data_IF_548338423343
#
_entry.id   IF_548338423343
#
_cell.length_a   1.000
_cell.length_b   1.000
_cell.length_c   1.000
_cell.angle_alpha   90.00
_cell.angle_beta   90.00
_cell.angle_gamma   90.00
#
_symmetry.space_group_name_H-M   'P 1'
#
loop_
_entity.id
_entity.type
_entity.pdbx_description
1 polymer ?
#
# COMPACT_ATOMS: atom_id res chain seq x y z
N UNK A 1 -16.46 4.38 -15.54
CA UNK A 1 -16.66 4.26 -13.79
C UNK A 1 -15.72 5.18 -13.05
N UNK A 2 -16.13 5.92 -11.53
CA UNK A 2 -15.54 6.40 -11.23
C UNK A 2 -15.00 6.44 -9.65
N UNK A 3 -15.35 5.44 -9.22
CA UNK A 3 -14.86 5.40 -7.92
C UNK A 3 -14.37 3.44 -8.39
N UNK A 4 -12.55 3.27 -7.76
CA UNK A 4 -12.41 2.14 -8.11
C UNK A 4 -11.90 1.66 -6.97
N UNK A 5 -12.31 0.26 -6.79
CA UNK A 5 -11.12 -0.69 -5.74
C UNK A 5 -10.36 -1.41 -6.45
N UNK A 6 -9.17 -1.56 -6.14
CA UNK A 6 -8.17 -2.47 -6.05
C UNK A 6 -7.72 -3.49 -5.03
N UNK A 7 -8.26 -4.65 -5.48
CA UNK A 7 -7.56 -5.77 -3.74
C UNK A 7 -5.84 -6.45 -4.58
N UNK A 8 -4.94 -5.88 -4.10
CA UNK A 8 -3.55 -5.91 -3.28
C UNK A 8 -3.05 -6.75 -2.16
N UNK A 9 -3.61 -7.75 -2.04
CA UNK A 9 -2.84 -7.79 -0.77
C UNK A 9 -1.88 -8.89 -0.86
N UNK A 10 -1.42 -9.35 -1.66
CA UNK A 10 0.16 -10.34 -1.72
C UNK A 10 1.06 -9.47 -1.52
N UNK A 11 2.72 -10.16 -1.56
CA UNK A 11 3.87 -9.69 -0.93
C UNK A 11 4.18 -8.21 -1.61
N UNK A 12 5.02 -7.58 -1.32
CA UNK A 12 6.30 -6.18 -1.41
C UNK A 12 5.92 -6.31 -2.86
N UNK A 13 6.87 -7.83 -3.13
CA UNK A 13 7.21 -7.94 -4.46
C UNK A 13 6.00 -7.69 -5.43
N UNK A 14 4.72 -8.41 -5.13
CA UNK A 14 3.08 -8.42 -6.06
C UNK A 14 2.96 -7.20 -5.84
N UNK A 15 2.99 -6.18 -5.15
CA UNK A 15 2.47 -4.86 -4.67
C UNK A 15 2.93 -3.77 -5.70
N UNK A 16 5.13 -4.07 -5.58
CA UNK A 16 4.99 -3.14 -6.83
C UNK A 16 4.89 -3.60 -7.98
N UNK A 17 4.69 -4.89 -8.36
CA UNK A 17 4.48 -5.00 -9.99
C UNK A 17 3.28 -4.33 -10.20
N UNK A 18 2.57 -4.48 -9.17
CA UNK A 18 1.20 -3.85 -9.48
C UNK A 18 1.14 -2.36 -9.81
N UNK A 19 2.11 -1.56 -9.80
CA UNK A 19 2.22 -0.05 -9.75
C UNK A 19 2.14 0.34 -11.05
N UNK A 20 2.75 -0.63 -12.29
CA UNK A 20 1.96 -0.09 -13.90
C UNK A 20 0.77 -0.66 -14.04
N UNK A 21 0.26 -1.70 -13.50
CA UNK A 21 -1.47 -2.03 -13.44
C UNK A 21 -2.53 -0.48 -12.95
N UNK A 22 -1.52 0.00 -11.71
CA UNK A 22 -2.40 1.08 -11.34
C UNK A 22 -2.62 2.24 -12.06
N UNK A 23 -1.84 3.01 -12.91
CA UNK A 23 -1.34 3.87 -13.81
C UNK A 23 -1.84 3.42 -15.00
N UNK A 24 -1.95 2.19 -15.44
CA UNK A 24 -3.13 1.79 -16.50
C UNK A 24 -4.52 1.91 -16.40
N UNK A 25 -4.82 1.54 -14.78
CA UNK A 25 -6.12 1.91 -14.94
C UNK A 25 -6.72 3.57 -14.18
N UNK A 26 -5.85 3.69 -14.26
CA UNK A 26 -6.13 5.61 -14.05
C UNK A 26 -6.27 6.06 -15.14
N UNK A 27 -5.30 5.23 -16.28
CA UNK A 27 -5.55 6.20 -17.73
C UNK A 27 -6.85 5.78 -18.67
N UNK A 28 -7.12 4.30 -18.07
CA UNK A 28 -8.06 3.80 -19.20
C UNK A 28 -9.58 4.13 -18.71
N UNK A 29 -9.54 4.64 -17.18
CA UNK A 29 -10.74 4.66 -16.50
C UNK A 29 -11.21 6.55 -16.65
N UNK A 30 -10.17 7.13 -17.60
CA UNK A 30 -10.27 8.36 -17.44
C UNK A 30 -10.50 9.34 -15.85
N UNK A 31 -9.52 9.17 -15.55
CA UNK A 31 -8.51 9.50 -13.68
C UNK A 31 -9.84 9.21 -12.72
N UNK A 32 -10.40 7.62 -12.82
CA UNK A 32 -11.09 7.96 -11.49
C UNK A 32 -10.30 7.95 -10.39
N UNK A 33 -11.14 7.93 -9.36
CA UNK A 33 -10.70 8.12 -7.98
C UNK A 33 -10.09 6.33 -7.19
N UNK A 34 -9.68 5.71 -7.14
CA UNK A 34 -8.95 4.77 -7.08
C UNK A 34 -8.51 4.36 -5.36
N UNK A 35 -8.83 3.73 -5.22
CA UNK A 35 -8.48 3.21 -3.55
C UNK A 35 -7.97 1.60 -3.88
N UNK A 36 -6.44 1.39 -3.16
CA UNK A 36 -6.41 0.29 -3.03
C UNK A 36 -6.13 -0.65 -1.86
N UNK A 37 -6.55 -1.42 -1.29
CA UNK A 37 -6.56 -2.50 -0.23
C UNK A 37 -5.24 -3.32 -0.55
N UNK A 38 -4.25 -3.36 0.51
CA UNK A 38 -2.86 -3.77 0.70
C UNK A 38 -2.46 -4.60 2.05
N UNK A 39 -1.94 -5.49 2.33
CA UNK A 39 -1.24 -6.09 3.22
C UNK A 39 -0.68 -5.05 3.89
N UNK A 40 -1.26 -5.24 5.33
CA UNK A 40 -0.54 -4.48 6.58
C UNK A 40 1.16 -4.64 6.70
N UNK A 41 1.54 -3.47 6.57
CA UNK A 41 3.38 -3.13 6.48
C UNK A 41 3.83 -3.25 5.24
N UNK A 42 2.80 -2.83 4.60
CA UNK A 42 3.23 -2.97 2.85
C UNK A 42 2.86 -1.59 2.03
N UNK A 43 1.66 -0.93 2.71
CA UNK A 43 1.24 0.26 2.24
C UNK A 43 2.04 1.55 2.20
N UNK A 44 3.04 1.83 2.99
CA UNK A 44 4.12 2.50 2.68
C UNK A 44 4.32 2.88 1.20
N UNK A 45 5.25 1.90 0.42
CA UNK A 45 5.69 1.97 -0.99
C UNK A 45 4.47 2.76 -1.76
N UNK A 46 3.32 3.00 -1.47
CA UNK A 46 1.93 3.43 -2.14
C UNK A 46 2.21 4.87 -1.81
N UNK A 47 2.54 5.31 -0.70
CA UNK A 47 1.97 6.33 -0.43
C UNK A 47 2.31 8.06 -0.72
N UNK A 48 3.02 7.56 -1.99
CA UNK A 48 3.58 8.68 -2.60
C UNK A 48 3.03 8.41 -4.37
N UNK A 49 2.26 7.74 -4.72
CA UNK A 49 1.07 6.91 -6.14
C UNK A 49 0.45 8.45 -6.22
N UNK A 50 0.39 9.38 -7.15
CA UNK A 50 -0.58 9.84 -7.52
C UNK A 50 -1.88 9.58 -8.50
N UNK A 51 -1.43 8.49 -8.30
CA UNK A 51 -3.16 7.41 -8.92
C UNK A 51 -3.86 6.90 -8.03
N UNK A 52 -3.60 7.04 -7.02
CA UNK A 52 -4.24 6.47 -5.75
C UNK A 52 -5.03 7.50 -4.67
N UNK A 53 -6.01 8.06 -4.87
CA UNK A 53 -6.98 8.22 -3.77
C UNK A 53 -6.56 8.11 -2.03
N UNK A 54 -6.38 6.58 -2.17
CA UNK A 54 -6.68 6.39 -0.61
C UNK A 54 -5.74 5.17 -0.98
N UNK A 55 -4.78 4.73 0.18
CA UNK A 55 -4.15 3.32 0.65
C UNK A 55 -4.71 2.60 1.93
N UNK A 56 -5.32 1.40 1.90
CA UNK A 56 -6.11 0.83 2.99
C UNK A 56 -5.50 0.39 3.08
N UNK A 57 -4.92 -0.12 4.84
CA UNK A 57 -3.93 -1.38 5.07
C UNK A 57 -4.67 -2.28 5.94
N UNK A 58 -4.98 -3.67 4.97
CA UNK A 58 -5.63 -5.05 5.61
C UNK A 58 -4.87 -5.68 6.42
N UNK A 59 -4.76 -6.03 8.05
CA UNK A 59 -4.35 -7.07 8.35
C UNK A 59 -4.71 -8.28 8.52
N UNK A 60 -4.33 -8.94 7.82
CA UNK A 60 -4.73 -10.67 7.38
C UNK A 60 -4.30 -11.44 8.80
N UNK A 61 -3.06 -10.97 9.72
CA UNK A 61 -3.21 -11.59 10.99
C UNK A 61 -4.23 -11.70 11.68
N UNK A 62 -4.98 -10.67 11.87
CA UNK A 62 -6.21 -9.81 12.41
C UNK A 62 -7.26 -10.65 12.32
N UNK A 63 -7.61 -10.40 11.09
CA UNK A 63 -8.99 -10.68 10.39
C UNK A 63 -8.73 -12.28 10.47
N UNK A 64 -7.65 -13.07 10.49
CA UNK A 64 -7.87 -14.44 10.83
C UNK A 64 -7.88 -14.99 12.08
N UNK A 65 -7.88 -14.05 13.10
CA UNK A 65 -8.24 -14.29 14.29
C UNK A 65 -9.08 -13.95 14.78
N UNK A 66 -9.76 -12.49 14.20
CA UNK A 66 -10.99 -11.95 14.61
C UNK A 66 -12.06 -11.50 13.41
N UNK A 67 -13.48 -12.19 13.81
CA UNK A 67 -13.87 -11.96 12.10
C UNK A 67 -14.62 -10.71 12.16
N UNK A 68 -15.00 -10.30 13.62
CA UNK A 68 -15.82 -9.31 13.90
C UNK A 68 -15.18 -7.64 13.10
N UNK A 69 -13.63 -7.80 12.93
CA UNK A 69 -12.31 -7.45 12.39
C UNK A 69 -12.60 -6.93 10.94
N UNK A 70 -13.07 -8.63 10.12
CA UNK A 70 -13.30 -8.50 9.14
C UNK A 70 -14.47 -8.11 8.50
N UNK A 71 -15.22 -8.46 8.89
CA UNK A 71 -16.86 -7.46 8.63
C UNK A 71 -16.73 -6.05 8.79
N UNK A 72 -16.03 -5.43 9.75
CA UNK A 72 -16.16 -4.07 9.75
C UNK A 72 -15.32 -3.42 9.23
N UNK A 73 -13.94 -4.38 8.45
CA UNK A 73 -13.25 -3.72 7.68
C UNK A 73 -14.26 -3.55 5.89
N UNK A 74 -14.78 -4.70 5.71
CA UNK A 74 -15.85 -4.99 4.61
C UNK A 74 -17.22 -3.81 4.88
N UNK A 75 -16.89 -3.27 5.90
CA UNK A 75 -18.33 -2.36 5.80
C UNK A 75 -17.62 -0.41 5.82
N UNK A 76 -16.33 -1.21 5.85
CA UNK A 76 -15.56 0.80 5.58
C UNK A 76 -15.81 0.31 4.31
N UNK A 77 -15.23 -1.06 3.34
CA UNK A 77 -15.15 -0.78 1.80
C UNK A 77 -16.60 -0.44 1.28
N UNK A 78 -17.73 -1.00 1.81
CA UNK A 78 -19.04 -0.88 1.17
C UNK A 78 -19.33 0.69 1.17
N UNK A 79 -19.41 1.14 2.59
CA UNK A 79 -19.46 2.69 2.86
C UNK A 79 -19.07 3.62 1.19
N UNK A 80 -18.00 3.27 0.79
CA UNK A 80 -17.37 3.91 -0.51
C UNK A 80 -17.73 3.82 -2.00
N UNK A 81 -18.91 2.86 -1.84
CA UNK A 81 -19.87 2.82 -3.09
C UNK A 81 -19.12 2.69 -4.58
N UNK A 82 -18.00 1.66 -4.48
CA UNK A 82 -17.42 1.06 -5.52
C UNK A 82 -18.17 1.30 -6.85
N UNK A 83 -17.73 1.58 -8.20
CA UNK A 83 -18.03 1.58 -9.48
C UNK A 83 -17.61 -0.08 -9.77
N UNK A 84 -16.74 -0.03 -9.97
CA UNK A 84 -15.43 -1.27 -10.16
C UNK A 84 -14.53 -1.75 -9.14
N UNK A 85 -14.43 -3.18 -8.89
CA UNK A 85 -13.27 -3.71 -7.87
C UNK A 85 -12.70 -4.69 -8.77
N UNK A 86 -11.23 -4.23 -9.32
CA UNK A 86 -10.20 -5.28 -9.31
C UNK A 86 -9.47 -5.94 -8.77
N UNK A 87 -9.61 -7.58 -8.82
CA UNK A 87 -8.96 -8.10 -7.83
C UNK A 87 -7.44 -9.67 -8.12
N UNK A 88 -6.44 -8.80 -8.61
CA UNK A 88 -5.38 -9.28 -8.91
C UNK A 88 -4.60 -10.48 -8.24
N UNK A 89 -5.12 -10.78 -7.18
CA UNK A 89 -4.79 -11.32 -6.16
C UNK A 89 -5.97 -12.88 -5.89
N UNK A 90 -5.16 -14.24 -6.20
CA UNK A 90 -5.85 -15.14 -6.18
C UNK A 90 -6.66 -15.74 -4.56
N UNK A 91 -6.35 -14.91 -4.02
CA UNK A 91 -7.07 -15.25 -2.35
C UNK A 91 -8.51 -15.27 -2.22
N UNK A 92 -9.15 -16.13 -1.38
CA UNK A 92 -10.26 -16.42 -0.74
C UNK A 92 -10.76 -15.30 -0.01
N UNK A 93 -10.31 -14.28 0.36
CA UNK A 93 -10.29 -13.31 1.43
C UNK A 93 -10.66 -11.88 0.60
N UNK A 94 -9.63 -12.08 -0.38
CA UNK A 94 -9.32 -10.67 -1.44
C UNK A 94 -11.09 -10.76 -2.19
N UNK A 95 -11.37 -12.30 -2.84
CA UNK A 95 -12.83 -12.39 -3.76
C UNK A 95 -13.90 -12.29 -2.45
N UNK A 96 -13.77 -12.83 -1.12
CA UNK A 96 -15.10 -12.15 -0.47
C UNK A 96 -14.93 -10.80 0.18
N UNK A 97 -14.33 -10.08 0.25
CA UNK A 97 -14.10 -8.58 0.40
C UNK A 97 -14.37 -7.14 -1.05
N UNK A 98 -13.89 -8.54 -1.96
CA UNK A 98 -14.37 -7.69 -3.74
C UNK A 98 -16.23 -7.87 -3.14
N UNK A 99 -16.58 -8.84 -2.99
CA UNK A 99 -18.49 -9.28 -3.05
C UNK A 99 -18.49 -8.53 -1.67
N UNK A 100 -18.04 -8.24 -0.26
CA UNK A 100 -18.82 -7.13 0.72
C UNK A 100 -18.45 -6.00 0.20
N UNK A 101 -17.48 -5.29 -0.56
CA UNK A 101 -17.61 -4.33 -0.98
C UNK A 101 -18.50 -3.73 -1.72
N UNK A 102 -19.51 -4.61 -2.56
CA UNK A 102 -20.94 -4.52 -2.88
C UNK A 102 -20.39 -3.42 -4.39
N UNK A 103 -18.77 -3.67 -4.26
CA UNK A 103 -18.95 -2.97 -6.30
C UNK A 103 -19.56 -3.54 -7.10
N UNK A 104 -20.07 -2.58 -7.97
CA UNK A 104 -21.16 -3.19 -8.72
C UNK A 104 -20.64 -3.94 -9.97
N UNK A 105 -19.42 -3.74 -10.76
CA UNK A 105 -18.79 -4.71 -10.93
C UNK A 105 -17.50 -5.48 -10.53
N UNK A 106 -16.96 -6.73 -10.15
CA UNK A 106 -15.63 -6.96 -9.78
C UNK A 106 -15.33 -8.08 -10.75
N UNK A 107 -13.68 -7.91 -11.06
CA UNK A 107 -13.54 -8.23 -11.52
C UNK A 107 -11.87 -9.15 -11.30
N UNK A 108 -12.04 -10.39 -11.65
CA UNK A 108 -10.45 -11.45 -11.24
C UNK A 108 -10.76 -12.57 -11.86
N UNK A 109 -9.24 -12.93 -11.43
CA UNK A 109 -9.19 -14.25 -11.82
C UNK A 109 -10.25 -15.88 -11.23
N UNK A 110 -10.29 -16.49 -12.93
CA UNK A 110 -11.52 -17.92 -12.44
C UNK A 110 -10.64 -18.43 -11.40
N UNK A 111 -9.38 -18.77 -11.44
CA UNK A 111 -8.33 -18.99 -10.86
C UNK A 111 -8.46 -18.40 -9.32
N UNK A 112 -8.91 -18.01 -8.90
CA UNK A 112 -9.05 -16.60 -7.20
C UNK A 112 -9.70 -17.68 -6.85
N UNK A 113 -9.57 -18.34 -5.37
CA UNK A 113 -10.42 -18.97 -4.55
C UNK A 113 -11.90 -18.10 -4.46
N UNK A 114 -12.88 -18.28 -4.40
CA UNK A 114 -14.14 -18.31 -4.27
C UNK A 114 -14.26 -17.19 -5.54
N UNK A 115 -14.04 -17.44 -6.53
CA UNK A 115 -14.17 -16.43 -7.48
C UNK A 115 -15.62 -16.49 -8.40
N UNK A 116 -16.59 -17.73 -7.75
CA UNK A 116 -18.00 -17.21 -8.06
C UNK A 116 -18.63 -16.08 -7.19
N UNK A 117 -18.11 -15.34 -6.96
CA UNK A 117 -18.03 -14.11 -6.04
C UNK A 117 -17.77 -12.95 -6.81
N UNK A 118 -17.51 -13.22 -8.23
CA UNK A 118 -16.94 -12.08 -8.72
C UNK A 118 -18.07 -12.05 -10.22
N UNK A 119 -17.97 -10.68 -10.54
CA UNK A 119 -19.26 -10.65 -12.02
C UNK A 119 -18.78 -11.32 -13.25
N UNK A 120 -17.00 -10.53 -13.37
CA UNK A 120 -16.71 -10.96 -14.43
C UNK A 120 -15.77 -11.75 -13.97
N UNK A 121 -15.27 -13.26 -14.56
CA UNK A 121 -14.02 -13.72 -14.12
C UNK A 121 -13.33 -14.27 -15.60
N UNK A 122 -11.65 -13.85 -15.29
CA UNK A 122 -10.65 -13.98 -16.30
C UNK A 122 -9.69 -14.93 -16.28
N UNK A 123 -9.79 -15.40 -17.05
CA UNK A 123 -8.62 -16.97 -17.35
C UNK A 123 -7.17 -15.84 -16.79
N UNK A 124 -6.42 -16.35 -15.86
CA UNK A 124 -4.93 -15.51 -16.08
C UNK A 124 -3.96 -16.77 -17.09
N UNK A 125 -3.13 -15.95 -17.88
CA UNK A 125 -2.35 -16.48 -18.42
C UNK A 125 -1.19 -17.24 -17.71
N UNK A 126 -0.82 -18.49 -18.02
CA UNK A 126 0.39 -19.47 -17.24
C UNK A 126 1.42 -19.21 -17.85
N UNK A 127 1.47 -19.06 -19.13
CA UNK A 127 3.06 -19.63 -19.50
C UNK A 127 3.82 -18.16 -20.40
N UNK A 128 4.78 -17.80 -20.42
CA UNK A 128 5.55 -16.96 -21.39
C UNK A 128 5.74 -15.43 -20.63
N UNK A 129 4.48 -15.16 -20.80
CA UNK A 129 4.38 -13.75 -20.07
C UNK A 129 5.16 -12.90 -18.50
N UNK A 130 5.39 -11.87 -18.63
CA UNK A 130 5.76 -11.47 -17.46
C UNK A 130 4.86 -11.20 -16.78
N UNK A 131 5.46 -10.60 -14.93
CA UNK A 131 4.02 -11.03 -13.86
C UNK A 131 3.03 -9.64 -14.25
N UNK A 132 3.38 -8.89 -14.78
CA UNK A 132 2.95 -7.30 -14.91
C UNK A 132 2.09 -7.39 -16.69
N UNK A 133 2.41 -8.39 -17.39
CA UNK A 133 1.12 -8.46 -18.33
C UNK A 133 -0.08 -9.19 -17.85
N UNK A 134 0.13 -10.37 -16.79
CA UNK A 134 -0.42 -10.96 -16.64
C UNK A 134 -1.61 -10.05 -15.74
N UNK A 135 -1.16 -9.06 -14.78
CA UNK A 135 -2.07 -8.01 -14.49
C UNK A 135 -2.48 -7.03 -15.66
N UNK A 136 -2.13 -6.95 -16.64
CA UNK A 136 -2.90 -6.09 -17.73
C UNK A 136 -3.70 -6.84 -18.48
N UNK A 137 -4.35 -8.43 -18.07
CA UNK A 137 -4.81 -9.09 -18.75
C UNK A 137 -6.35 -8.81 -18.16
N UNK A 138 -6.39 -8.69 -16.75
CA UNK A 138 -7.32 -8.02 -16.35
C UNK A 138 -8.24 -6.86 -17.00
N UNK A 139 -7.88 -6.29 -17.23
CA UNK A 139 -8.22 -5.27 -18.18
C UNK A 139 -8.53 -5.29 -19.51
N UNK A 140 -7.64 -5.97 -20.21
CA UNK A 140 -7.59 -6.27 -21.92
C UNK A 140 -7.67 -7.54 -22.05
N UNK A 141 -8.41 -7.58 -22.90
CA UNK A 141 -8.90 -8.42 -23.67
C UNK A 141 -7.90 -9.99 -24.11
N UNK A 142 -6.84 -9.44 -24.89
CA UNK A 142 -6.15 -10.00 -25.87
C UNK A 142 -4.55 -9.04 -25.50
N UNK A 143 -3.99 -9.81 -25.53
CA UNK A 143 -2.01 -9.09 -25.21
C UNK A 143 -1.56 -8.09 -26.57
N UNK A 144 -1.88 -8.74 -27.47
CA UNK A 144 -1.66 -7.20 -28.08
C UNK A 144 -2.27 -5.92 -28.18
N UNK A 145 -3.15 -5.74 -27.15
CA UNK A 145 -3.30 -4.51 -26.48
C UNK A 145 -2.74 -4.28 -25.31
N UNK A 146 -1.91 -5.05 -24.69
CA UNK A 146 -1.12 -4.32 -23.52
C UNK A 146 -0.35 -3.13 -23.60
N UNK A 147 -0.25 -2.26 -23.03
CA UNK A 147 0.48 -1.10 -22.85
C UNK A 147 1.98 -1.44 -22.89
N UNK A 148 2.54 -0.73 -23.54
CA UNK A 148 4.26 -0.89 -23.62
C UNK A 148 4.96 -0.76 -22.20
N UNK A 149 4.68 0.31 -21.27
CA UNK A 149 4.98 0.84 -20.87
C UNK A 149 4.80 -0.05 -19.39
N UNK A 150 5.71 -0.93 -19.13
CA UNK A 150 5.49 -2.67 -18.13
C UNK A 150 6.54 -2.00 -16.87
N UNK A 151 7.30 -0.96 -16.91
CA UNK A 151 7.92 -0.88 -15.78
C UNK A 151 7.40 -0.64 -14.12
N UNK A 152 7.59 -1.02 -13.31
CA UNK A 152 7.19 -0.56 -11.95
C UNK A 152 7.79 0.62 -11.51
N UNK A 153 7.06 2.04 -10.74
CA UNK A 153 7.53 2.70 -10.38
C UNK A 153 6.54 2.94 -9.04
N UNK A 154 7.79 3.48 -8.37
CA UNK A 154 7.71 4.13 -7.32
C UNK A 154 7.61 5.55 -6.62
N UNK A 155 6.79 5.81 -6.22
CA UNK A 155 6.69 7.41 -5.76
C UNK A 155 6.99 7.85 -4.73
N UNK A 156 8.35 8.75 -4.32
CA UNK A 156 8.54 8.83 -3.20
C UNK A 156 7.50 10.44 -2.54
N UNK A 157 7.03 10.54 -1.38
CA UNK A 157 7.04 11.57 -0.70
C UNK A 157 7.27 12.43 0.09
N UNK A 158 7.26 13.80 -0.43
CA UNK A 158 8.76 14.82 -0.33
C UNK A 158 8.67 14.45 1.49
N UNK A 159 8.41 14.25 2.15
CA UNK A 159 8.40 14.07 3.57
C UNK A 159 9.65 12.88 3.98
N UNK A 160 9.51 11.78 3.24
CA UNK A 160 10.40 10.43 2.97
C UNK A 160 11.96 10.99 2.57
N UNK A 161 11.49 12.10 1.33
CA UNK A 161 12.74 12.46 0.72
C UNK A 161 13.97 13.15 1.37
N UNK A 162 13.35 14.14 2.71
CA UNK A 162 13.64 14.66 3.28
C UNK A 162 14.85 13.47 4.65
N UNK A 163 14.11 12.34 5.23
CA UNK A 163 14.91 11.44 5.76
C UNK A 163 15.97 10.86 5.15
N UNK A 164 15.88 10.39 3.63
CA UNK A 164 16.83 9.95 2.77
C UNK A 164 18.03 10.63 2.84
N UNK A 165 17.85 12.11 2.25
CA UNK A 165 18.88 13.33 2.44
C UNK A 165 19.32 12.88 3.80
N UNK A 166 19.21 13.38 5.24
CA UNK A 166 19.65 13.23 6.35
C UNK A 166 20.15 11.81 7.04
N UNK A 167 20.14 10.58 6.13
CA UNK A 167 20.58 9.33 6.44
C UNK A 167 22.05 9.71 5.54
N UNK A 168 21.84 9.84 4.40
CA UNK A 168 22.58 10.16 3.61
C UNK A 168 24.00 10.90 3.78
N UNK A 169 23.47 11.96 4.25
CA UNK A 169 24.74 12.98 5.02
C UNK A 169 25.21 12.55 5.93
N UNK A 170 24.59 12.23 7.44
CA UNK A 170 24.78 11.22 8.58
C UNK A 170 26.10 10.17 8.64
N UNK A 171 25.71 9.31 7.16
CA UNK A 171 26.36 8.16 6.62
C UNK A 171 27.34 8.55 5.64
N UNK A 172 27.63 10.05 5.32
CA UNK A 172 28.69 10.04 4.05
C UNK A 172 28.27 9.44 2.91
N UNK A 173 27.17 8.88 2.77
CA UNK A 173 27.13 8.36 1.84
C UNK A 173 27.22 8.97 -0.03
N UNK A 174 26.90 10.07 0.38
CA UNK A 174 27.00 10.87 -0.80
C UNK A 174 28.68 11.48 -1.13
N UNK A 175 29.25 11.31 -0.89
CA UNK A 175 30.82 11.62 -0.74
C UNK A 175 31.22 9.99 -0.97
N UNK A 176 31.03 8.89 -0.71
CA UNK A 176 31.80 7.61 -0.64
C UNK A 176 31.12 6.82 -1.74
N UNK A 177 31.44 6.04 -2.88
CA UNK A 177 30.89 4.90 -3.76
C UNK A 177 30.00 3.80 -2.54
N UNK A 178 29.27 3.71 -2.60
CA UNK A 178 28.17 3.01 -2.16
C UNK A 178 27.70 1.70 -2.42
N UNK A 179 27.34 0.50 -1.91
CA UNK A 179 26.48 -0.54 -2.31
C UNK A 179 25.66 -1.27 -1.10
N UNK A 180 24.34 -1.42 -1.86
CA UNK A 180 23.16 -1.64 -0.70
C UNK A 180 23.24 -3.47 -1.19
N UNK A 181 23.08 -3.62 0.28
CA UNK A 181 23.09 -5.45 0.30
C UNK A 181 21.61 -5.99 0.99
N UNK A 182 21.11 -6.73 0.14
CA UNK A 182 19.32 -7.35 1.19
C UNK A 182 19.94 -8.79 1.72
N UNK A 183 20.41 -8.83 2.48
CA UNK A 183 20.89 -10.31 2.75
C UNK A 183 19.81 -11.62 2.65
N UNK A 184 18.64 -11.50 2.79
CA UNK A 184 17.02 -12.28 3.84
C UNK A 184 16.28 -12.15 2.50
N UNK A 185 15.50 -13.33 2.49
CA UNK A 185 14.51 -12.96 1.68
C UNK A 185 13.21 -14.10 2.93
N UNK A 186 12.09 -13.64 2.07
CA UNK A 186 10.85 -14.48 2.99
C UNK A 186 11.25 -15.63 3.24
N UNK A 187 11.39 -16.37 1.62
CA UNK A 187 11.92 -17.25 1.45
C UNK A 187 13.15 -18.55 2.18
N UNK A 188 13.95 -19.60 3.27
CA UNK A 188 14.48 -19.60 3.13
C UNK A 188 15.56 -20.56 2.36
N UNK A 189 14.91 -21.26 1.23
CA UNK A 189 15.42 -21.62 0.22
C UNK A 189 16.37 -20.62 -1.08
N UNK A 190 15.99 -19.71 -0.73
CA UNK A 190 16.28 -18.58 -1.82
C UNK A 190 17.17 -17.58 -1.13
N UNK A 191 17.59 -18.19 0.15
CA UNK A 191 18.63 -17.02 0.91
C UNK A 191 19.54 -17.34 0.46
N UNK A 192 20.82 -16.45 0.34
CA UNK A 192 22.20 -17.56 0.07
C UNK A 192 22.95 -17.32 1.55
N UNK A 193 23.67 -18.40 1.86
CA UNK A 193 24.16 -18.39 3.41
C UNK A 193 24.97 -17.14 3.67
N UNK A 194 24.70 -17.32 5.29
CA UNK A 194 25.51 -16.24 6.00
C UNK A 194 26.76 -15.96 5.74
N UNK A 195 27.80 -16.81 5.77
CA UNK A 195 28.81 -17.26 5.62
C UNK A 195 29.48 -16.93 4.07
N UNK A 196 28.97 -17.05 3.27
CA UNK A 196 28.45 -16.31 1.64
C UNK A 196 28.66 -14.40 1.33
N UNK A 197 27.34 -14.43 2.59
CA UNK A 197 27.69 -12.77 2.63
C UNK A 197 28.55 -12.34 3.17
N UNK A 198 29.32 -12.70 4.07
CA UNK A 198 30.51 -12.49 5.03
C UNK A 198 31.84 -12.29 3.80
N UNK A 199 32.14 -13.66 3.08
CA UNK A 199 32.77 -14.03 2.17
C UNK A 199 32.90 -12.17 0.95
N UNK A 200 31.87 -12.26 0.32
CA UNK A 200 31.26 -10.98 -0.47
C UNK A 200 31.57 -9.97 -0.28
N UNK A 201 31.37 -9.39 1.19
CA UNK A 201 31.45 -8.10 1.51
C UNK A 201 33.29 -8.07 2.20
N UNK A 202 33.64 -8.96 2.52
CA UNK A 202 35.29 -8.91 2.80
C UNK A 202 35.62 -8.87 1.34
N UNK A 203 35.56 -9.81 0.23
CA UNK A 203 36.22 -9.39 -0.76
C UNK A 203 36.07 -8.17 -1.79
N UNK A 204 34.64 -7.33 -1.33
CA UNK A 204 34.69 -5.83 -1.80
C UNK A 204 35.08 -5.36 -1.50
N UNK A 205 35.44 -4.86 0.07
CA UNK A 205 35.70 -4.05 0.78
C UNK A 205 37.86 -4.15 0.79
N UNK A 206 37.92 -5.62 0.52
CA UNK A 206 39.48 -5.22 -0.36
C UNK A 206 39.61 -4.99 -1.08
N UNK A 207 38.99 -5.22 -2.44
CA UNK A 207 39.51 -5.14 -3.98
C UNK A 207 39.08 -3.25 -3.77
N UNK A 208 38.25 -2.54 -3.21
CA UNK A 208 37.59 -1.39 -3.44
C UNK A 208 37.03 -0.59 -2.65
N UNK A 209 37.17 0.49 -3.00
CA UNK A 209 36.80 1.19 -1.51
C UNK A 209 34.83 1.98 -1.56
N UNK A 210 34.03 1.09 -1.09
CA UNK A 210 33.02 1.52 -0.99
C UNK A 210 32.28 1.39 0.55
N UNK A 211 31.69 1.76 0.60
CA UNK A 211 30.52 1.73 1.68
C UNK A 211 29.81 0.48 1.40
N UNK A 212 29.09 -0.11 2.66
CA UNK A 212 28.31 -1.24 2.36
C UNK A 212 27.28 -1.10 3.46
N UNK A 213 26.26 -0.99 2.61
CA UNK A 213 24.93 -0.83 3.62
C UNK A 213 23.95 -2.16 3.68
N UNK A 214 23.42 -2.65 4.59
CA UNK A 214 22.79 -3.67 4.83
C UNK A 214 21.42 -3.10 4.74
N UNK A 215 19.83 -3.46 4.14
CA UNK A 215 19.05 -3.38 4.48
C UNK A 215 17.69 -4.50 4.67
N UNK A 216 17.00 -4.22 5.16
CA UNK A 216 15.95 -5.71 5.74
C UNK A 216 14.69 -5.15 6.70
N UNK A 217 13.68 -6.06 6.73
CA UNK A 217 12.92 -6.31 7.69
C UNK A 217 13.79 -5.86 8.84
N UNK A 218 12.45 -6.31 9.78
CA UNK A 218 12.63 -5.90 11.38
C UNK A 218 13.34 -7.78 11.82
N UNK A 219 12.69 -8.36 11.12
CA UNK A 219 13.35 -9.77 11.33
C UNK A 219 14.22 -10.16 11.35
N UNK A 220 15.22 -9.11 9.90
CA UNK A 220 16.69 -9.31 9.48
C UNK A 220 17.52 -9.02 9.99
N UNK A 221 17.17 -8.32 11.31
CA UNK A 221 18.41 -7.52 12.41
C UNK A 221 18.89 -8.55 12.86
N UNK A 222 18.49 -9.71 12.77
CA UNK A 222 19.73 -10.64 13.79
C UNK A 222 20.90 -11.37 12.56
N UNK A 223 20.30 -11.39 11.45
CA UNK A 223 21.39 -11.60 10.45
C UNK A 223 22.36 -10.48 9.77
N UNK A 224 21.69 -9.38 10.12
CA UNK A 224 22.43 -8.30 9.43
C UNK A 224 23.22 -7.90 10.54
N UNK A 225 22.91 -8.00 11.70
CA UNK A 225 24.25 -7.56 13.05
C UNK A 225 24.91 -8.32 12.91
N UNK A 226 24.76 -10.36 12.88
CA UNK A 226 26.10 -11.39 12.52
C UNK A 226 26.77 -10.96 11.09
N UNK A 227 26.37 -10.23 10.10
CA UNK A 227 27.19 -10.24 8.90
C UNK A 227 27.96 -8.73 9.23
N UNK A 228 27.47 -7.87 10.48
CA UNK A 228 27.97 -6.93 10.37
C UNK A 228 29.61 -7.10 11.57
N UNK A 229 28.97 -7.54 12.53
CA UNK A 229 30.33 -8.08 13.60
C UNK A 229 31.79 -8.64 12.88
N UNK A 230 31.48 -9.11 11.54
CA UNK A 230 32.65 -10.02 10.89
C UNK A 230 33.07 -9.47 9.41
N UNK A 231 32.57 -8.32 9.45
CA UNK A 231 32.67 -7.32 7.95
C UNK A 231 32.97 -5.81 7.87
N UNK A 232 32.57 -5.47 9.54
CA UNK A 232 32.38 -3.70 9.19
C UNK A 232 31.65 -2.93 8.57
N UNK A 233 30.11 -3.85 7.65
CA UNK A 233 29.45 -2.69 6.76
C UNK A 233 28.61 -1.75 8.07
N UNK A 234 28.15 -0.69 7.54
CA UNK A 234 27.45 0.10 7.94
C UNK A 234 25.54 -0.48 7.74
N UNK A 235 25.04 -0.88 8.75
CA UNK A 235 23.63 -1.43 9.04
C UNK A 235 22.84 -0.40 9.16
N UNK A 236 21.80 -0.63 7.89
CA UNK A 236 20.77 0.30 8.44
C UNK A 236 19.19 -0.06 8.98
N UNK A 237 19.22 -0.01 9.98
CA UNK A 237 17.77 -0.48 11.06
C UNK A 237 16.55 0.17 10.11
N UNK A 238 15.33 -0.50 9.60
CA UNK A 238 13.97 -0.18 9.44
C UNK A 238 13.40 0.45 10.58
N UNK A 239 13.34 2.16 10.41
CA UNK A 239 12.47 2.22 12.15
C UNK A 239 10.78 1.78 11.24
N UNK A 240 10.25 1.15 12.57
CA UNK A 240 8.76 1.07 12.65
C UNK A 240 8.01 2.23 11.87
N UNK A 241 7.00 1.78 10.81
CA UNK A 241 6.19 2.95 10.52
C UNK A 241 5.94 4.15 11.83
N UNK A 242 6.22 5.39 11.62
CA UNK A 242 5.43 6.07 12.69
C UNK A 242 4.16 6.08 12.86
N UNK A 243 4.07 5.12 14.19
CA UNK A 243 2.17 4.86 14.59
C UNK A 243 1.44 6.41 14.80
N UNK A 244 1.66 6.92 13.32
CA UNK A 244 0.05 8.23 13.34
C UNK A 244 -1.02 7.37 14.27
N UNK A 245 -0.62 7.92 15.74
CA UNK A 245 -1.96 7.86 16.29
C UNK A 245 -3.13 8.52 15.63
N UNK A 246 -3.74 7.96 14.53
CA UNK A 246 -5.01 8.97 14.26
C UNK A 246 -6.17 9.06 15.42
N UNK A 247 -5.75 9.75 16.38
CA UNK A 247 -6.88 10.65 17.22
C UNK A 247 -8.08 10.76 16.32
N UNK A 248 -8.78 9.79 15.73
CA UNK A 248 -10.01 10.21 16.08
C UNK A 248 -10.87 10.58 17.10
N UNK A 249 -10.44 12.02 17.45
CA UNK A 249 -11.47 12.67 18.62
C UNK A 249 -12.89 12.95 18.06
N UNK A 250 -13.88 12.13 18.20
CA UNK A 250 -15.15 12.60 18.18
C UNK A 250 -14.83 13.72 18.88
N UNK A 251 -15.57 15.26 17.87
CA UNK A 251 -15.55 16.16 19.21
C UNK A 251 -17.00 16.00 18.58
N UNK A 252 -17.88 15.64 19.35
CA UNK A 252 -19.35 15.86 19.40
C UNK A 252 -19.53 17.49 20.36
N UNK A 253 -19.47 18.56 19.48
CA UNK A 253 -20.05 19.94 19.81
C UNK A 253 -21.22 19.59 19.92
N UNK A 254 -21.69 19.90 21.63
CA UNK A 254 -22.59 20.14 22.09
C UNK A 254 -22.95 21.62 21.90
N UNK A 255 -24.41 21.67 21.71
CA UNK A 255 -24.84 22.60 21.40
C UNK A 255 -25.01 24.11 22.34
N UNK A 256 -24.83 25.05 21.84
CA UNK A 256 -25.05 26.43 23.20
C UNK A 256 -26.79 26.26 23.32
N UNK A 257 -27.27 26.51 24.55
CA UNK A 257 -28.42 26.82 25.51
C UNK A 257 -28.40 28.36 25.20
N UNK A 258 -28.81 29.14 24.39
CA UNK A 258 -29.74 30.67 24.77
C UNK A 258 -30.32 30.52 25.40
N UNK A 259 -30.45 30.76 26.81
CA UNK A 259 -31.73 31.16 27.42
C UNK A 259 -32.37 32.59 27.23
N UNK A 260 -33.98 32.86 26.72
CA UNK A 260 -34.39 34.19 26.86
C UNK A 260 -34.21 34.68 28.80
N UNK A 261 -33.46 36.32 28.33
CA UNK A 261 -33.87 36.74 29.25
C UNK A 261 -35.21 37.69 29.23
N UNK A 262 -36.36 37.57 30.19
CA UNK A 262 -37.70 38.79 30.19
C UNK A 262 -36.77 39.88 30.71
N UNK A 263 -37.29 40.79 30.19
CA UNK A 263 -37.29 42.04 30.90
C UNK A 263 -38.91 42.77 30.37
N UNK A 264 -39.49 42.89 31.30
CA UNK A 264 -40.66 44.02 30.42
C UNK A 264 -39.83 45.48 30.49
N UNK A 265 -40.28 46.74 30.09
CA UNK A 265 -42.15 47.00 29.91
C UNK A 265 -41.80 48.59 29.12
N UNK A 266 -43.42 48.16 28.77
CA UNK A 266 -44.13 49.87 28.59
C UNK A 266 -43.87 50.84 26.88
N UNK A 267 -44.89 50.27 26.58
CA UNK A 267 -45.78 51.76 25.97
C UNK A 267 -44.92 52.58 24.65
N UNK A 268 -46.13 52.63 24.20
CA UNK A 268 -47.36 53.41 23.22
C UNK A 268 -47.56 53.55 21.69
N UNK A 269 -48.79 53.52 21.74
CA UNK A 269 -49.77 53.83 20.87
C UNK A 269 -49.50 53.83 19.21
N UNK A 270 -50.81 53.40 18.45
CA UNK A 270 -51.43 54.74 17.15
C UNK A 270 -50.33 54.43 15.62
N UNK A 271 -51.21 53.29 14.92
CA UNK A 271 -51.84 54.34 14.23
C UNK A 271 -52.55 53.29 12.79
N UNK A 272 -53.57 53.18 12.57
CA UNK A 272 -53.90 53.30 11.36
C UNK A 272 -54.10 52.31 10.08
N UNK A 273 -55.16 51.47 9.71
CA UNK A 273 -55.42 51.51 8.63
C UNK A 273 -54.81 51.61 6.90
N UNK A 274 -55.24 50.64 6.26
CA UNK A 274 -56.46 50.00 5.66
C UNK A 274 -55.82 48.37 4.90
#
# INVERSE_FOLDING_TARGET
MKNILIIQTAFLGDLILTTPFIREVYALYDRPSITIVVNKGTEEILSGNPFLKEVLEFDKKKAKKNLLYFFWFASQLRKRKFDLCLSPHFSHRSSILSFLSRAKERIGYKEAGFSNLLTKKIHRPILGVHEVDKLFSLIYPSIGQYPKRRRPEIYLEDSKTINIKNIMKKENLKQKKYIVIAPSSVWETKKMPKEKFIELIQLILQNFKYQIVLIGSKSDINLSESIQKKGNPILKKRNAPVKKKTKLSAKSKTKPKTKPTKSKTQSKKKLKKK
#
